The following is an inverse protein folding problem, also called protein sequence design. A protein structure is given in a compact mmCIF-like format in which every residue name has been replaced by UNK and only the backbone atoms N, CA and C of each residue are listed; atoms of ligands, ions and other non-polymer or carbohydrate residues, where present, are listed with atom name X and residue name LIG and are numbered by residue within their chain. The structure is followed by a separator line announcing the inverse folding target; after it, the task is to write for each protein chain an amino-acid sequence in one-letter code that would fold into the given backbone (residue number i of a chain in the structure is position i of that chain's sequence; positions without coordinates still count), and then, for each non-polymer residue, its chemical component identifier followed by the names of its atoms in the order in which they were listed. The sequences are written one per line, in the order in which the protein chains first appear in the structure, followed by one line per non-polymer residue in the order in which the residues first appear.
data_IF_298888456908
#
_entry.id   IF_298888456908
#
_cell.length_a   1.000
_cell.length_b   1.000
_cell.length_c   1.000
_cell.angle_alpha   90.00
_cell.angle_beta   90.00
_cell.angle_gamma   90.00
#
_symmetry.space_group_name_H-M   'P 1'
#
loop_
_entity.id
_entity.type
_entity.pdbx_description
1 polymer ?
#
# COMPACT_ATOMS: atom_id res chain seq x y z
N UNK A 1 3.49 -38.51 25.44
CA UNK A 1 3.56 -37.73 25.56
C UNK A 1 5.29 -36.76 25.63
N UNK A 2 5.20 -36.05 24.78
CA UNK A 2 6.71 -35.23 24.39
C UNK A 2 6.69 -34.29 24.25
N UNK A 3 7.18 -33.15 24.78
CA UNK A 3 7.20 -31.47 24.90
C UNK A 3 7.25 -30.74 23.29
N UNK A 4 6.95 -30.02 23.23
CA UNK A 4 7.33 -28.20 22.63
C UNK A 4 6.75 -27.59 23.07
N UNK A 5 8.42 -27.03 23.24
CA UNK A 5 8.49 -25.66 24.23
C UNK A 5 8.09 -24.35 23.27
N UNK A 6 6.85 -23.40 23.70
CA UNK A 6 6.90 -22.47 23.72
C UNK A 6 7.98 -21.56 24.15
N UNK A 7 8.53 -21.31 23.26
CA UNK A 7 9.68 -19.92 23.66
C UNK A 7 8.84 -18.43 23.43
N UNK A 8 8.88 -18.03 24.60
CA UNK A 8 8.46 -16.66 24.86
C UNK A 8 9.06 -15.64 24.72
N UNK A 9 9.15 -15.04 23.44
CA UNK A 9 10.25 -14.02 22.89
C UNK A 9 9.61 -12.88 23.22
N UNK A 10 8.37 -12.36 23.90
CA UNK A 10 7.62 -11.57 24.13
C UNK A 10 8.19 -10.60 25.50
N UNK A 11 9.36 -11.65 26.46
CA UNK A 11 9.66 -11.15 27.84
C UNK A 11 10.97 -10.27 27.84
N UNK A 12 11.71 -10.43 26.93
CA UNK A 12 13.21 -10.02 26.25
C UNK A 12 12.88 -8.07 26.54
N UNK A 13 11.69 -7.81 25.51
CA UNK A 13 11.29 -6.26 25.09
C UNK A 13 10.98 -5.64 25.78
N UNK A 14 10.08 -6.44 27.06
CA UNK A 14 9.20 -5.70 28.04
C UNK A 14 10.00 -5.02 29.17
N UNK A 15 11.42 -5.70 29.46
CA UNK A 15 12.88 -5.65 30.44
C UNK A 15 13.10 -4.03 29.37
N UNK A 16 13.65 -3.90 28.31
CA UNK A 16 13.82 -3.04 27.47
C UNK A 16 13.56 -1.48 27.83
N UNK A 17 12.23 -1.44 27.90
CA UNK A 17 10.66 -0.32 28.17
C UNK A 17 10.95 0.05 29.92
N UNK A 18 10.79 -0.90 30.31
CA UNK A 18 11.13 -0.35 31.81
C UNK A 18 11.66 0.82 32.22
N UNK A 19 13.28 1.26 31.41
CA UNK A 19 14.42 1.63 31.91
C UNK A 19 14.17 3.07 31.11
N UNK A 20 13.12 2.81 29.71
CA UNK A 20 13.23 4.28 29.13
C UNK A 20 12.21 4.96 29.98
N UNK A 21 12.53 6.21 30.77
CA UNK A 21 11.58 6.84 31.70
C UNK A 21 10.91 7.95 30.29
N UNK A 22 10.41 8.10 29.65
CA UNK A 22 9.32 8.58 28.95
C UNK A 22 8.94 9.89 29.96
N UNK A 23 9.49 10.38 30.29
CA UNK A 23 9.51 11.93 30.80
C UNK A 23 8.38 13.15 29.62
N UNK A 24 7.49 13.67 29.97
CA UNK A 24 6.38 14.66 29.63
C UNK A 24 6.86 15.61 28.42
N UNK A 25 8.03 14.98 27.94
CA UNK A 25 8.37 16.38 26.78
C UNK A 25 7.98 15.21 25.38
N UNK A 26 6.84 16.20 24.71
CA UNK A 26 6.08 15.62 23.77
C UNK A 26 6.13 15.09 22.49
N UNK A 27 8.28 15.82 22.37
CA UNK A 27 8.72 15.25 21.24
C UNK A 27 9.38 13.61 20.83
N UNK A 28 8.87 12.95 21.98
CA UNK A 28 9.79 11.31 22.00
C UNK A 28 8.07 10.79 22.48
N UNK A 29 7.33 10.65 22.14
CA UNK A 29 5.71 10.37 22.41
C UNK A 29 5.21 9.07 21.28
N UNK A 30 5.81 8.03 21.95
CA UNK A 30 5.55 7.17 20.91
C UNK A 30 4.68 6.90 20.02
N UNK A 31 3.20 7.41 20.31
CA UNK A 31 2.06 7.51 20.04
C UNK A 31 1.74 9.23 18.82
N UNK A 32 2.47 9.59 19.44
CA UNK A 32 2.67 10.98 18.51
C UNK A 32 3.19 10.69 17.13
N UNK A 33 4.50 9.69 17.44
CA UNK A 33 5.27 9.45 16.50
C UNK A 33 4.78 8.57 15.22
N UNK A 34 4.61 7.85 16.14
CA UNK A 34 3.20 6.13 15.02
C UNK A 34 2.19 7.54 14.02
N UNK A 35 1.70 7.99 14.66
CA UNK A 35 0.77 9.16 14.40
C UNK A 35 1.18 10.03 12.58
N UNK A 36 2.73 10.73 12.99
CA UNK A 36 2.71 11.41 12.39
C UNK A 36 3.68 10.11 11.06
N UNK A 37 3.78 9.14 11.66
CA UNK A 37 4.38 7.78 10.85
C UNK A 37 3.58 7.41 9.78
N UNK A 38 2.20 7.33 10.47
CA UNK A 38 0.69 6.98 9.71
C UNK A 38 0.19 7.97 8.51
N UNK A 39 0.42 9.34 8.87
CA UNK A 39 0.64 10.59 8.15
C UNK A 39 1.15 10.58 7.05
N UNK A 40 2.36 10.08 7.23
CA UNK A 40 3.41 10.18 6.14
C UNK A 40 3.85 8.82 5.40
N UNK A 41 2.66 7.67 5.46
CA UNK A 41 2.72 6.84 5.35
C UNK A 41 1.24 6.67 4.66
N UNK A 42 -0.12 7.68 4.79
CA UNK A 42 -0.86 7.74 3.86
C UNK A 42 -2.00 6.95 5.21
N UNK A 43 -1.15 6.16 5.83
CA UNK A 43 -2.20 5.26 6.50
C UNK A 43 -3.49 5.83 7.53
N UNK A 44 -4.75 5.49 7.55
CA UNK A 44 -5.18 5.27 8.67
C UNK A 44 -5.05 5.67 9.87
N UNK A 45 -5.25 6.86 10.65
CA UNK A 45 -5.09 6.93 12.16
C UNK A 45 -5.02 5.73 12.68
N UNK A 46 -4.40 5.18 13.84
CA UNK A 46 -3.81 4.58 14.56
C UNK A 46 -4.84 4.20 15.64
N UNK A 47 -5.51 3.20 15.95
CA UNK A 47 -6.97 2.62 16.51
C UNK A 47 -6.10 1.90 17.70
N UNK A 48 -6.78 2.26 19.03
CA UNK A 48 -5.98 1.43 19.76
C UNK A 48 -7.66 1.00 20.76
N UNK A 49 -7.33 -0.30 21.27
CA UNK A 49 -8.47 -1.29 21.37
C UNK A 49 -7.65 -2.15 23.29
N UNK A 50 -8.53 -1.57 23.93
CA UNK A 50 -8.42 -2.46 24.80
C UNK A 50 -8.88 -3.83 25.53
N UNK A 51 -8.17 -4.59 25.21
CA UNK A 51 -8.32 -6.09 25.00
C UNK A 51 -8.20 -6.99 26.34
N UNK A 52 -7.33 -6.80 27.30
CA UNK A 52 -7.71 -7.63 28.40
C UNK A 52 -7.28 -6.41 29.86
N UNK A 53 -8.05 -6.11 31.20
CA UNK A 53 -7.28 -5.89 32.01
C UNK A 53 -7.65 -7.04 33.15
N UNK A 54 -6.67 -7.35 33.56
CA UNK A 54 -6.09 -8.29 34.72
C UNK A 54 -5.44 -8.44 35.59
N UNK A 55 -5.60 -8.98 36.79
CA UNK A 55 -4.90 -8.76 38.18
C UNK A 55 -5.46 -8.45 39.36
N UNK A 56 -5.20 -7.92 40.50
CA UNK A 56 -5.45 -7.67 41.90
C UNK A 56 -5.36 -5.89 41.65
N UNK A 57 -6.25 -5.88 42.64
CA UNK A 57 -6.25 -4.09 42.95
C UNK A 57 -5.03 -3.18 42.89
N UNK A 58 -3.51 -3.71 43.50
CA UNK A 58 -2.96 -3.29 43.20
C UNK A 58 -1.40 -3.85 42.31
N UNK A 59 -1.92 -4.50 41.58
CA UNK A 59 -0.90 -5.16 40.05
C UNK A 59 -1.70 -5.10 39.37
N UNK A 60 -2.91 -4.79 38.59
CA UNK A 60 -3.71 -4.76 37.10
C UNK A 60 -2.17 -4.66 36.29
N UNK A 61 -2.70 -5.80 35.40
CA UNK A 61 -1.86 -5.49 33.82
C UNK A 61 -3.13 -4.80 32.76
N UNK A 62 -2.84 -4.18 32.02
CA UNK A 62 -3.56 -3.86 30.89
C UNK A 62 -2.85 -4.32 29.61
N UNK A 63 -3.96 -4.67 29.03
CA UNK A 63 -3.33 -4.97 27.16
C UNK A 63 -4.14 -4.40 26.57
N UNK A 64 -3.42 -3.58 25.68
CA UNK A 64 -3.98 -2.56 24.49
C UNK A 64 -3.21 -3.22 23.55
N UNK A 65 -4.31 -3.27 22.26
CA UNK A 65 -3.95 -3.96 20.87
C UNK A 65 -3.87 -2.65 19.99
N UNK A 66 -3.03 -2.00 19.03
CA UNK A 66 -2.87 -1.02 18.36
C UNK A 66 -3.03 -1.09 16.56
N UNK A 67 -4.15 -0.86 15.96
CA UNK A 67 -3.96 -1.25 14.76
C UNK A 67 -4.03 -0.45 14.09
N UNK A 68 -3.01 -0.70 12.54
CA UNK A 68 -3.44 0.71 11.28
C UNK A 68 -3.42 -0.56 10.19
N UNK A 69 -4.71 0.13 9.25
CA UNK A 69 -4.93 -1.04 7.85
C UNK A 69 -4.84 -2.08 8.61
N UNK A 70 -3.74 -3.01 8.13
CA UNK A 70 -3.65 -4.75 8.62
C UNK A 70 -2.63 -4.81 9.15
N UNK A 71 -1.92 -4.03 9.97
CA UNK A 71 -0.47 -4.23 11.09
C UNK A 71 -1.59 -4.19 11.90
N UNK A 72 -1.20 -5.12 12.81
CA UNK A 72 -1.59 -4.84 14.35
C UNK A 72 -0.49 -5.88 15.14
N UNK A 73 -0.26 -4.40 16.51
CA UNK A 73 0.45 -4.66 17.85
C UNK A 73 0.19 -4.78 18.90
N UNK A 74 0.53 -5.52 20.06
CA UNK A 74 -0.16 -4.81 21.07
C UNK A 74 1.06 -4.77 22.51
N UNK A 75 0.67 -4.05 23.26
CA UNK A 75 1.27 -3.80 24.71
C UNK A 75 0.81 -3.86 25.73
N UNK A 76 1.35 -4.42 26.61
CA UNK A 76 1.08 -4.78 28.11
C UNK A 76 1.65 -3.95 28.89
N UNK A 77 1.01 -3.09 29.86
CA UNK A 77 1.35 -2.40 31.20
C UNK A 77 0.43 -2.06 32.81
N UNK A 78 1.63 -1.58 33.52
CA UNK A 78 0.81 -1.83 34.20
C UNK A 78 -0.13 -0.18 34.40
N UNK A 79 -0.42 0.05 33.59
CA UNK A 79 -1.66 1.14 33.33
C UNK A 79 -1.78 1.38 31.94
N UNK A 80 -3.46 1.55 31.43
CA UNK A 80 -3.71 1.59 30.09
C UNK A 80 -2.89 2.79 29.12
N UNK A 81 -2.38 3.55 29.87
CA UNK A 81 -1.52 4.83 29.05
C UNK A 81 -0.31 4.45 29.19
N UNK A 82 0.19 3.02 29.36
CA UNK A 82 2.08 2.87 29.10
C UNK A 82 1.26 1.26 28.34
N UNK A 83 0.39 0.93 28.51
CA UNK A 83 0.61 -0.57 27.62
C UNK A 83 -0.25 0.29 26.12
N UNK A 84 -0.34 1.52 25.68
CA UNK A 84 -0.92 2.15 25.16
C UNK A 84 0.25 2.60 24.18
N UNK A 85 0.91 3.28 24.95
CA UNK A 85 2.62 3.25 24.44
C UNK A 85 3.19 2.00 23.99
N UNK A 86 3.03 1.67 24.29
CA UNK A 86 3.99 0.29 24.45
C UNK A 86 3.45 -0.29 22.84
N UNK A 87 2.17 -0.73 22.60
CA UNK A 87 1.55 -0.69 21.90
C UNK A 87 1.80 0.26 20.57
N UNK A 88 2.04 1.57 20.18
CA UNK A 88 2.22 2.37 19.58
C UNK A 88 3.94 2.01 18.98
N UNK A 89 4.50 1.91 20.64
CA UNK A 89 5.99 1.69 20.33
C UNK A 89 6.05 0.71 19.26
N UNK A 90 5.52 -0.52 19.32
CA UNK A 90 5.60 -1.78 18.55
C UNK A 90 5.24 -1.75 17.24
N UNK A 91 4.50 -0.99 17.12
CA UNK A 91 4.06 -1.09 15.93
C UNK A 91 4.71 0.43 15.07
N UNK A 92 5.03 1.16 15.60
CA UNK A 92 6.15 2.14 14.87
C UNK A 92 7.46 1.40 14.73
N UNK A 93 7.99 0.74 15.39
CA UNK A 93 9.29 -0.13 15.37
C UNK A 93 9.01 -0.84 13.93
N UNK A 94 7.92 -1.93 13.88
CA UNK A 94 7.83 -2.80 12.61
C UNK A 94 7.45 -1.83 11.36
N UNK A 95 6.60 -0.63 11.22
CA UNK A 95 5.99 -0.28 10.05
C UNK A 95 7.64 0.38 9.85
N UNK A 96 8.71 1.23 10.81
CA UNK A 96 10.00 1.57 10.19
C UNK A 96 11.30 -0.04 9.68
N UNK A 97 10.87 -0.86 10.30
CA UNK A 97 11.97 -2.12 9.92
C UNK A 97 11.59 -2.54 8.09
N UNK A 98 9.71 -2.54 8.30
CA UNK A 98 9.45 -2.77 6.66
C UNK A 98 9.71 -1.43 5.75
N UNK A 99 10.19 -0.33 6.23
CA UNK A 99 10.48 0.75 5.47
C UNK A 99 11.76 0.96 4.89
N UNK A 100 12.50 -0.04 5.96
CA UNK A 100 14.39 -0.01 5.89
C UNK A 100 14.37 -1.18 4.74
N UNK A 101 13.86 -2.14 5.02
CA UNK A 101 13.82 -3.53 3.83
C UNK A 101 13.56 -2.86 2.58
N UNK A 102 12.30 -2.39 2.54
CA UNK A 102 12.02 -1.72 1.11
C UNK A 102 13.20 -0.60 0.16
N UNK A 103 13.85 -0.20 1.26
CA UNK A 103 15.04 1.05 1.14
C UNK A 103 16.10 0.07 0.77
N UNK A 104 16.14 -1.09 1.15
CA UNK A 104 17.88 -2.03 1.11
C UNK A 104 17.49 -2.55 -0.23
N UNK A 105 16.58 -2.99 -1.20
CA UNK A 105 15.88 -3.71 -2.15
C UNK A 105 15.61 -2.79 -3.38
N UNK A 106 15.88 -1.06 -2.96
CA UNK A 106 16.02 -0.39 -3.88
C UNK A 106 17.07 0.17 -4.52
N UNK A 107 17.84 -0.61 -4.10
CA UNK A 107 19.46 0.08 -4.73
C UNK A 107 19.80 -1.49 -5.40
N UNK A 108 18.99 -2.39 -5.97
CA UNK A 108 19.05 -3.28 -6.50
C UNK A 108 17.95 -3.09 -8.03
N UNK A 109 17.47 -2.22 -7.97
CA UNK A 109 16.62 -2.01 -8.50
C UNK A 109 16.15 -0.22 -9.58
N UNK A 110 17.72 0.01 -9.49
CA UNK A 110 17.74 1.26 -10.22
C UNK A 110 17.97 1.65 -12.02
N UNK A 111 16.96 0.60 -12.26
CA UNK A 111 17.21 0.65 -14.22
C UNK A 111 15.52 0.59 -14.83
N UNK A 112 14.57 1.07 -13.68
CA UNK A 112 13.19 1.02 -14.42
C UNK A 112 12.60 2.36 -13.95
N UNK A 113 13.22 3.80 -13.36
CA UNK A 113 12.99 4.78 -13.36
C UNK A 113 13.24 5.68 -14.62
N UNK A 114 13.27 5.32 -15.39
CA UNK A 114 13.63 5.89 -17.35
C UNK A 114 12.45 6.22 -17.28
N UNK A 115 11.32 5.34 -17.46
CA UNK A 115 9.96 5.76 -18.14
C UNK A 115 9.42 6.56 -17.71
N UNK A 116 9.49 7.17 -16.58
CA UNK A 116 8.11 8.49 -16.13
C UNK A 116 8.69 9.86 -16.47
N UNK A 117 10.01 10.07 -16.23
CA UNK A 117 10.65 11.70 -16.73
C UNK A 117 10.55 12.01 -18.12
N UNK A 118 10.31 11.31 -18.84
CA UNK A 118 10.69 11.78 -20.40
C UNK A 118 9.38 12.70 -20.90
N UNK A 119 7.89 12.38 -20.12
CA UNK A 119 6.72 13.70 -21.00
C UNK A 119 6.64 14.80 -20.59
N UNK A 120 7.63 15.47 -19.62
CA UNK A 120 7.80 16.87 -18.97
C UNK A 120 8.42 17.42 -20.02
N UNK A 121 8.72 17.89 -20.96
CA UNK A 121 9.71 18.34 -21.92
C UNK A 121 9.09 19.50 -22.60
N UNK A 122 8.32 20.86 -22.30
CA UNK A 122 8.56 22.27 -22.24
C UNK A 122 8.03 23.21 -21.75
N UNK A 123 8.42 23.98 -21.33
CA UNK A 123 8.17 24.74 -20.07
C UNK A 123 6.91 25.78 -20.79
N UNK A 124 5.86 26.50 -20.17
CA UNK A 124 5.60 27.93 -20.27
C UNK A 124 4.56 28.33 -19.09
N UNK A 125 4.87 29.34 -18.15
CA UNK A 125 4.13 29.67 -17.66
C UNK A 125 2.85 29.18 -17.10
N UNK A 126 2.57 28.80 -15.73
CA UNK A 126 1.89 29.14 -14.55
C UNK A 126 2.01 28.89 -12.94
N UNK A 127 3.29 29.13 -12.23
CA UNK A 127 2.67 29.40 -10.76
C UNK A 127 1.47 29.34 -10.48
N UNK A 128 0.81 28.07 -9.85
CA UNK A 128 0.38 28.36 -7.94
C UNK A 128 -0.50 26.90 -8.47
N UNK A 129 -0.23 25.92 -8.18
CA UNK A 129 -0.95 24.94 -7.40
C UNK A 129 -0.56 24.11 -6.95
N UNK A 130 -0.58 24.03 -5.44
CA UNK A 130 -0.31 22.55 -4.27
C UNK A 130 -0.94 21.46 -4.76
N UNK A 131 -0.47 20.75 -6.09
CA UNK A 131 -0.67 19.76 -6.76
C UNK A 131 0.57 18.81 -6.58
N UNK A 132 0.96 18.50 -5.24
CA UNK A 132 2.17 17.21 -5.35
C UNK A 132 1.37 15.83 -5.64
N UNK A 133 1.61 15.76 -7.11
CA UNK A 133 1.00 14.47 -7.75
C UNK A 133 1.86 13.29 -6.91
N UNK A 134 1.35 12.54 -6.13
CA UNK A 134 1.47 11.42 -5.12
C UNK A 134 2.00 10.52 -5.85
N UNK A 135 3.53 10.37 -6.04
CA UNK A 135 3.95 9.15 -6.76
C UNK A 135 4.13 7.80 -5.64
N UNK A 136 2.76 7.34 -5.26
CA UNK A 136 2.75 5.83 -4.87
C UNK A 136 3.89 5.18 -5.16
N UNK A 137 5.33 4.43 -4.60
CA UNK A 137 6.38 3.72 -4.62
C UNK A 137 5.59 2.50 -5.40
N UNK A 138 5.71 1.71 -6.38
CA UNK A 138 5.09 0.60 -6.57
C UNK A 138 4.79 -0.34 -5.80
N UNK A 139 6.04 -0.61 -4.66
CA UNK A 139 5.84 -1.17 -3.53
C UNK A 139 4.83 -1.26 -2.40
N UNK A 140 4.30 -0.01 -2.32
CA UNK A 140 2.99 0.01 -1.65
C UNK A 140 1.72 -0.12 -1.76
N UNK A 141 1.62 -0.18 -3.37
CA UNK A 141 0.61 -0.41 -4.40
C UNK A 141 0.19 -1.92 -4.15
N UNK A 142 1.09 -3.12 -4.01
CA UNK A 142 0.66 -4.37 -3.31
C UNK A 142 0.52 -4.61 -2.70
N UNK A 143 0.38 -4.23 -1.13
CA UNK A 143 0.49 -3.89 0.12
C UNK A 143 -1.64 -3.81 0.35
N UNK A 144 -2.20 -2.70 -1.06
CA UNK A 144 -3.27 -1.91 -1.38
C UNK A 144 -4.11 -3.24 -2.33
N UNK A 145 -3.71 -3.78 -2.91
CA UNK A 145 -4.24 -4.46 -4.05
C UNK A 145 -4.77 -5.96 -3.44
N UNK A 146 -6.00 -6.13 -3.48
CA UNK A 146 -6.03 -7.19 -2.95
C UNK A 146 -6.27 -8.28 -4.13
N UNK A 147 -5.58 -9.15 -4.89
CA UNK A 147 -5.26 -10.06 -6.01
C UNK A 147 -5.45 -11.36 -5.74
N UNK A 148 -6.21 -12.35 -5.76
CA UNK A 148 -6.29 -13.57 -5.93
C UNK A 148 -5.92 -14.39 -6.86
N UNK A 149 -5.38 -15.52 -7.03
CA UNK A 149 -5.12 -16.16 -7.98
C UNK A 149 -6.16 -17.20 -8.48
N UNK A 150 -5.99 -16.92 -9.83
CA UNK A 150 -7.61 -17.29 -10.42
C UNK A 150 -7.14 -17.65 -11.98
N UNK A 151 -8.60 -17.69 -13.12
CA UNK A 151 -7.73 -17.95 -14.18
C UNK A 151 -7.17 -16.93 -14.96
N UNK A 152 -8.32 -15.76 -14.84
CA UNK A 152 -7.95 -14.31 -15.47
C UNK A 152 -6.65 -13.98 -14.93
N UNK A 153 -6.14 -14.33 -13.72
CA UNK A 153 -4.75 -13.79 -13.03
C UNK A 153 -3.44 -14.52 -13.91
N UNK A 154 -3.85 -15.60 -14.15
CA UNK A 154 -3.08 -16.72 -14.57
C UNK A 154 -2.77 -16.27 -16.00
N UNK A 155 -3.86 -16.00 -16.97
CA UNK A 155 -3.73 -15.41 -18.77
C UNK A 155 -3.09 -14.23 -18.49
N UNK A 156 -3.54 -13.45 -17.47
CA UNK A 156 -2.91 -12.10 -17.67
C UNK A 156 -1.40 -11.99 -17.03
N UNK A 157 -0.71 -12.85 -16.69
CA UNK A 157 0.81 -13.32 -16.70
C UNK A 157 1.30 -13.74 -16.97
N UNK A 158 0.67 -14.79 -17.46
CA UNK A 158 1.28 -15.57 -19.31
C UNK A 158 1.20 -14.49 -20.19
N UNK A 159 0.03 -14.00 -20.52
CA UNK A 159 -0.02 -12.82 -21.83
C UNK A 159 1.62 -12.39 -22.11
N UNK A 160 2.11 -12.47 -23.55
CA UNK A 160 3.15 -12.18 -23.97
C UNK A 160 2.93 -10.40 -24.32
N UNK A 161 3.74 -9.94 -25.21
CA UNK A 161 3.65 -8.79 -25.38
C UNK A 161 2.59 -8.35 -26.67
N UNK A 162 2.83 -9.72 -27.99
CA UNK A 162 2.23 -9.76 -28.43
C UNK A 162 0.51 -9.90 -28.25
N UNK A 163 0.51 -10.82 -27.41
CA UNK A 163 -0.81 -10.94 -26.99
C UNK A 163 -1.71 -9.91 -26.34
N UNK A 164 -0.91 -8.88 -25.70
CA UNK A 164 -1.59 -8.01 -24.75
C UNK A 164 -1.79 -6.79 -26.13
N UNK A 165 -0.89 -6.67 -26.66
CA UNK A 165 -1.07 -5.62 -27.94
C UNK A 165 -2.20 -5.96 -28.68
N UNK A 166 -2.84 -7.19 -29.31
CA UNK A 166 -4.20 -7.65 -30.22
C UNK A 166 -5.08 -8.34 -29.36
N UNK A 167 -5.29 -8.54 -27.81
CA UNK A 167 -6.64 -8.50 -27.56
C UNK A 167 -7.24 -6.94 -27.01
N UNK A 168 -8.30 -7.50 -26.92
CA UNK A 168 -9.53 -6.50 -26.13
C UNK A 168 -9.32 -6.73 -24.96
N UNK A 169 -8.45 -5.11 -24.95
CA UNK A 169 -7.83 -4.84 -23.53
C UNK A 169 -9.48 -4.48 -22.31
N UNK A 170 -10.32 -4.20 -23.00
CA UNK A 170 -11.64 -3.79 -22.02
C UNK A 170 -12.27 -5.53 -21.51
N UNK A 171 -12.58 -5.86 -22.43
CA UNK A 171 -12.91 -7.38 -22.09
C UNK A 171 -11.94 -8.21 -21.25
N UNK A 172 -10.98 -8.29 -21.91
CA UNK A 172 -9.86 -8.84 -20.86
C UNK A 172 -9.93 -7.80 -19.28
N UNK A 173 -9.96 -6.76 -19.08
CA UNK A 173 -10.17 -6.16 -18.32
C UNK A 173 -11.36 -6.44 -17.55
N UNK A 174 -12.86 -6.39 -18.13
CA UNK A 174 -13.63 -6.29 -17.50
C UNK A 174 -13.69 -7.71 -16.74
N UNK A 175 -13.78 -9.44 -17.21
CA UNK A 175 -12.83 -10.42 -16.94
C UNK A 175 -12.44 -10.31 -15.71
N UNK A 176 -11.09 -9.88 -15.87
CA UNK A 176 -9.53 -9.39 -14.64
C UNK A 176 -10.82 -8.83 -13.64
N UNK A 177 -11.34 -7.53 -13.44
CA UNK A 177 -11.92 -7.23 -12.42
C UNK A 177 -12.84 -7.56 -11.68
N UNK A 178 -13.70 -8.38 -12.53
CA UNK A 178 -14.99 -9.50 -12.18
C UNK A 178 -14.68 -10.37 -10.88
N UNK A 179 -13.44 -11.17 -11.32
CA UNK A 179 -12.82 -12.23 -10.69
C UNK A 179 -11.93 -11.83 -9.76
N UNK A 180 -11.62 -10.06 -9.81
CA UNK A 180 -10.67 -9.97 -8.83
C UNK A 180 -11.63 -9.14 -7.46
N UNK A 181 -13.12 -9.37 -8.46
CA UNK A 181 -14.16 -8.57 -7.06
C UNK A 181 -13.87 -6.67 -6.84
N UNK A 182 -13.01 -6.62 -8.11
CA UNK A 182 -12.39 -5.02 -8.24
C UNK A 182 -13.81 -4.34 -9.31
N UNK A 183 -13.84 -3.21 -8.86
CA UNK A 183 -14.98 -2.01 -9.53
C UNK A 183 -14.09 -1.31 -10.40
N UNK A 184 -14.41 -0.98 -11.86
CA UNK A 184 -13.55 -0.80 -12.27
C UNK A 184 -14.81 0.30 -13.34
N UNK A 185 -14.40 1.49 -13.22
CA UNK A 185 -15.44 2.67 -13.96
C UNK A 185 -14.83 3.55 -15.19
N UNK A 186 -15.34 3.80 -16.31
CA UNK A 186 -14.70 4.70 -17.41
C UNK A 186 -15.50 6.21 -17.38
N UNK A 187 -14.58 7.48 -17.27
CA UNK A 187 -14.95 8.50 -17.17
C UNK A 187 -14.53 9.29 -18.31
N UNK A 188 -15.55 9.71 -19.38
CA UNK A 188 -14.81 9.91 -20.37
C UNK A 188 -14.84 11.64 -20.36
N UNK A 189 -14.30 12.33 -20.72
CA UNK A 189 -14.29 13.83 -21.28
C UNK A 189 -15.33 14.04 -22.18
N UNK A 190 -16.08 15.05 -21.64
CA UNK A 190 -17.00 15.17 -22.99
C UNK A 190 -16.33 15.99 -24.07
N UNK A 191 -15.30 17.27 -23.39
CA UNK A 191 -14.41 17.82 -24.05
C UNK A 191 -12.91 16.99 -25.39
N UNK A 192 -12.95 17.69 -26.42
CA UNK A 192 -11.67 16.80 -26.94
C UNK A 192 -10.47 17.62 -26.01
N UNK A 193 -9.49 16.90 -26.11
CA UNK A 193 -8.04 17.45 -25.83
C UNK A 193 -7.75 18.94 -26.96
N UNK A 194 -6.58 19.95 -26.24
CA UNK A 194 -6.26 20.61 -27.10
C UNK A 194 -5.93 20.31 -28.66
N UNK A 195 -5.59 19.33 -28.69
CA UNK A 195 -5.10 18.48 -29.46
C UNK A 195 -6.25 17.71 -30.62
N UNK A 196 -7.18 17.87 -30.06
CA UNK A 196 -8.36 17.32 -30.67
C UNK A 196 -8.56 15.46 -30.80
N UNK A 197 -7.87 15.14 -29.36
CA UNK A 197 -8.18 13.68 -28.95
C UNK A 197 -9.25 13.55 -28.15
N UNK A 198 -9.87 12.45 -27.96
CA UNK A 198 -10.80 12.02 -27.23
C UNK A 198 -9.82 11.10 -26.02
N UNK A 199 -10.45 11.67 -24.51
CA UNK A 199 -9.76 11.47 -23.54
C UNK A 199 -10.95 10.48 -22.79
N UNK A 200 -10.63 9.90 -21.89
CA UNK A 200 -11.27 9.22 -20.36
C UNK A 200 -10.21 8.66 -19.52
N UNK A 201 -10.67 8.31 -18.23
CA UNK A 201 -10.24 8.08 -17.23
C UNK A 201 -10.73 6.48 -16.93
N UNK A 202 -9.96 5.54 -16.92
CA UNK A 202 -10.28 4.73 -16.00
C UNK A 202 -10.31 4.36 -14.36
N UNK A 203 -11.26 4.30 -13.24
CA UNK A 203 -10.93 4.60 -12.32
C UNK A 203 -11.07 3.21 -11.41
N UNK A 204 -10.08 2.33 -10.93
CA UNK A 204 -10.61 0.93 -10.28
C UNK A 204 -10.14 1.15 -8.53
N UNK A 205 -11.60 0.95 -8.16
CA UNK A 205 -11.85 0.98 -6.83
C UNK A 205 -11.33 0.32 -5.94
N UNK A 206 -9.89 0.08 -5.42
CA UNK A 206 -9.21 -0.27 -4.04
C UNK A 206 -8.85 0.48 -2.83
N UNK A 207 -8.29 0.25 -2.17
CA UNK A 207 -8.23 0.98 -0.55
C UNK A 207 -7.38 1.99 -1.00
N UNK A 208 -6.62 2.15 -2.36
CA UNK A 208 -6.72 3.52 -2.96
C UNK A 208 -6.78 3.39 -4.60
N UNK A 209 -7.82 4.44 -4.74
CA UNK A 209 -8.09 4.22 -6.32
C UNK A 209 -6.81 4.62 -7.33
N UNK A 210 -6.94 3.55 -8.27
CA UNK A 210 -6.37 3.50 -9.27
C UNK A 210 -6.75 4.39 -10.56
N UNK A 211 -5.88 4.85 -11.44
CA UNK A 211 -6.45 5.95 -12.35
C UNK A 211 -5.64 5.89 -12.88
N UNK A 212 -6.05 5.58 -14.34
CA UNK A 212 -5.38 5.10 -15.86
C UNK A 212 -6.01 5.96 -16.79
N UNK A 213 -5.05 6.93 -17.55
CA UNK A 213 -5.78 7.79 -18.69
C UNK A 213 -5.49 7.28 -19.87
N UNK A 214 -6.60 7.10 -20.54
CA UNK A 214 -6.57 6.79 -21.60
C UNK A 214 -6.70 7.85 -23.20
N UNK A 215 -6.40 7.94 -24.25
CA UNK A 215 -6.38 8.95 -25.69
C UNK A 215 -6.64 8.11 -26.73
N UNK A 216 -7.32 8.56 -27.30
CA UNK A 216 -7.57 8.12 -28.89
C UNK A 216 -7.99 9.32 -30.05
N UNK A 217 -7.01 9.48 -31.12
CA UNK A 217 -7.85 10.17 -32.31
C UNK A 217 -9.27 9.88 -32.97
N UNK A 218 -9.66 8.88 -32.62
CA UNK A 218 -11.01 8.01 -33.23
C UNK A 218 -12.05 7.84 -32.59
N UNK A 219 -11.97 7.51 -31.24
CA UNK A 219 -13.55 7.56 -30.36
C UNK A 219 -12.96 7.54 -28.88
N UNK A 220 -14.35 7.83 -28.19
CA UNK A 220 -14.06 7.42 -26.89
C UNK A 220 -14.18 6.09 -26.69
N UNK A 221 -14.86 4.89 -27.48
CA UNK A 221 -13.88 3.67 -27.38
C UNK A 221 -12.39 3.09 -27.59
N UNK A 222 -12.23 3.50 -27.92
CA UNK A 222 -10.49 3.42 -28.49
C UNK A 222 -10.29 4.21 -27.37
N UNK A 223 -10.26 5.63 -26.78
CA UNK A 223 -9.51 6.31 -25.69
C UNK A 223 -10.01 4.83 -24.67
N UNK A 224 -10.54 4.66 -23.94
CA UNK A 224 -11.42 3.41 -23.29
C UNK A 224 -10.40 2.27 -23.73
N UNK A 225 -10.34 1.89 -24.75
CA UNK A 225 -9.77 0.64 -24.67
C UNK A 225 -7.59 1.65 -23.93
N UNK A 226 -6.99 2.27 -24.87
CA UNK A 226 -6.13 2.80 -24.45
C UNK A 226 -5.89 2.58 -22.85
N UNK A 227 -7.01 3.13 -21.97
CA UNK A 227 -7.00 2.78 -20.64
C UNK A 227 -7.01 1.53 -20.03
N UNK A 228 -8.06 0.73 -20.18
CA UNK A 228 -7.90 -0.57 -20.33
C UNK A 228 -6.54 -0.89 -20.84
N UNK A 229 -5.94 -0.60 -21.93
CA UNK A 229 -4.64 -1.54 -21.79
C UNK A 229 -3.45 -1.64 -20.84
N UNK A 230 -3.34 0.19 -20.54
CA UNK A 230 -2.45 0.57 -19.58
C UNK A 230 -2.68 0.39 -18.33
N UNK A 231 -3.93 -0.05 -17.92
CA UNK A 231 -3.99 -1.07 -16.82
C UNK A 231 -3.69 -2.51 -16.31
N UNK A 232 -3.99 -2.91 -17.63
CA UNK A 232 -3.55 -4.38 -17.78
C UNK A 232 -1.93 -4.62 -17.60
N UNK A 233 -1.33 -3.60 -18.26
CA UNK A 233 0.27 -3.72 -18.37
C UNK A 233 0.07 -3.32 -16.37
N UNK A 234 -0.22 -2.79 -16.08
CA UNK A 234 0.31 -2.00 -14.89
C UNK A 234 -0.11 -3.26 -13.68
N UNK A 235 -1.16 -4.11 -13.77
CA UNK A 235 -1.76 -5.29 -13.50
C UNK A 235 -0.95 -6.30 -13.58
N UNK A 236 -0.40 -6.39 -14.72
CA UNK A 236 0.53 -7.85 -15.40
C UNK A 236 2.03 -7.36 -14.33
N UNK A 237 2.48 -6.27 -14.97
CA UNK A 237 3.35 -5.72 -13.78
C UNK A 237 3.21 -5.96 -12.24
N UNK A 238 2.59 -5.51 -11.80
CA UNK A 238 2.07 -6.29 -10.18
C UNK A 238 2.39 -7.85 -10.08
N UNK A 239 1.47 -8.31 -10.73
CA UNK A 239 1.90 -9.65 -10.55
C UNK A 239 2.98 -10.25 -10.69
N UNK A 240 3.69 -9.75 -11.79
CA UNK A 240 5.26 -10.14 -11.67
C UNK A 240 6.35 -10.00 -10.86
N UNK A 241 5.97 -8.80 -10.31
CA UNK A 241 6.52 -8.77 -8.95
C UNK A 241 6.88 -9.11 -7.76
N UNK A 242 5.26 -9.48 -7.43
CA UNK A 242 4.89 -10.40 -6.96
C UNK A 242 5.47 -11.89 -6.31
N UNK A 243 6.12 -12.65 -8.21
CA UNK A 243 6.44 -13.65 -8.20
C UNK A 243 7.85 -13.70 -7.53
N UNK A 244 8.27 -12.29 -7.13
CA UNK A 244 9.91 -12.13 -7.34
C UNK A 244 9.87 -12.49 -5.50
N UNK A 245 9.02 -11.87 -4.70
CA UNK A 245 8.90 -11.96 -3.23
C UNK A 245 9.09 -13.72 -2.93
N UNK A 246 8.31 -14.10 -3.43
CA UNK A 246 8.27 -15.69 -2.96
C UNK A 246 9.04 -16.81 -3.31
N UNK A 247 10.09 -16.09 -4.24
CA UNK A 247 11.38 -16.94 -4.52
C UNK A 247 12.27 -16.49 -3.71
N UNK A 248 12.41 -15.54 -3.03
CA UNK A 248 13.69 -14.45 -1.88
C UNK A 248 13.54 -16.19 -0.41
N UNK A 249 12.32 -16.49 -0.03
CA UNK A 249 12.18 -17.47 1.17
C UNK A 249 12.28 -18.96 1.08
N UNK A 250 12.61 -19.40 -0.22
CA UNK A 250 13.40 -21.33 0.16
C UNK A 250 14.72 -20.82 -0.21
#
# INVERSE_FOLDING_TARGET
HLLVSQIDFTSDLNDTFETMNFGNNDKHNPIVMLQELCTSLHLPSPVYITECEDGLPHQCSFTVSCNVSNYKETGIGKSKKKAQRLAANNLYLMLKSIQADLSLNSKAAENVDHFVLQQSSNPDGLENSKSTSQLYRLSEIHRHLPLTDGPCYNDLKKMDDEQMYSCNSKLVLDNFTAEQGLKAEFIDFEELSRTGKYQTSLQVSTPITLAFHGESTISYEEAQQNAAYRSLEFFKRILNNRALHFVQVT
#
